data_IF_006993496495
#
_entry.id   IF_006993496495
#
_cell.length_a   1.000
_cell.length_b   1.000
_cell.length_c   1.000
_cell.angle_alpha   90.00
_cell.angle_beta   90.00
_cell.angle_gamma   90.00
#
_symmetry.space_group_name_H-M   'P 1'
#
loop_
_entity.id
_entity.type
_entity.pdbx_description
1 polymer ?
#
# COMPACT_ATOMS: atom_id res chain seq x y z
N UNK A 1 -7.79 -10.53 -11.69
CA UNK A 1 -6.81 -10.20 -10.37
C UNK A 1 -7.94 -9.93 -9.33
N UNK A 2 -7.78 -10.67 -7.87
CA UNK A 2 -8.18 -11.09 -6.83
C UNK A 2 -9.04 -9.88 -6.29
N UNK A 3 -10.53 -10.03 -5.89
CA UNK A 3 -11.59 -9.22 -5.03
C UNK A 3 -10.69 -8.99 -3.55
N UNK A 4 -10.41 -7.92 -3.17
CA UNK A 4 -9.85 -7.63 -1.43
C UNK A 4 -10.81 -7.18 -0.50
N UNK A 5 -11.12 -7.85 0.34
CA UNK A 5 -11.97 -7.78 1.46
C UNK A 5 -11.57 -7.48 2.50
N UNK A 6 -11.63 -6.54 3.55
CA UNK A 6 -11.56 -6.49 4.73
C UNK A 6 -12.61 -6.65 5.43
N UNK A 7 -12.90 -7.83 6.14
CA UNK A 7 -13.94 -7.91 7.86
C UNK A 7 -13.45 -7.59 8.49
N UNK A 8 -14.01 -5.80 9.44
CA UNK A 8 -13.86 -5.55 10.69
C UNK A 8 -13.88 -6.20 11.89
N UNK A 9 -14.06 -5.74 12.70
CA UNK A 9 -15.12 -5.54 14.03
C UNK A 9 -15.90 -4.73 14.47
N UNK A 10 -16.80 -4.97 15.04
CA UNK A 10 -17.80 -3.65 15.16
C UNK A 10 -17.26 -2.39 15.66
N UNK A 11 -17.03 -1.85 14.71
CA UNK A 11 -16.57 -0.44 15.25
C UNK A 11 -17.39 0.85 15.15
N UNK A 12 -17.08 1.58 15.97
CA UNK A 12 -18.25 2.58 16.14
C UNK A 12 -18.80 3.68 14.65
N UNK A 13 -17.74 3.89 13.73
CA UNK A 13 -18.10 4.31 12.27
C UNK A 13 -17.16 3.35 11.00
N UNK A 14 -17.72 3.91 10.13
CA UNK A 14 -16.72 2.89 8.84
C UNK A 14 -15.46 3.17 9.21
N UNK A 15 -14.76 4.14 9.21
CA UNK A 15 -13.34 3.57 9.51
C UNK A 15 -12.73 3.16 11.15
N UNK A 16 -13.94 3.43 11.74
CA UNK A 16 -13.03 3.62 13.57
C UNK A 16 -12.21 4.45 14.00
N UNK A 17 -11.94 5.21 13.48
CA UNK A 17 -10.95 6.92 13.83
C UNK A 17 -12.38 7.80 14.21
N UNK A 18 -13.42 7.54 15.13
CA UNK A 18 -14.27 8.42 15.67
C UNK A 18 -13.87 8.58 16.99
N UNK A 19 -13.68 8.82 17.83
CA UNK A 19 -13.41 9.28 19.63
C UNK A 19 -12.36 9.95 19.67
N UNK A 20 -12.19 9.95 21.27
CA UNK A 20 -11.26 11.21 21.76
C UNK A 20 -9.94 10.31 21.76
N UNK A 21 -10.40 8.77 21.73
CA UNK A 21 -8.70 8.23 21.49
C UNK A 21 -8.55 7.51 20.09
N UNK A 22 -7.59 7.49 19.66
CA UNK A 22 -7.48 7.09 18.16
C UNK A 22 -6.48 6.06 17.97
N UNK A 23 -6.99 4.95 17.63
CA UNK A 23 -5.95 3.71 16.90
C UNK A 23 -5.06 3.99 16.28
N UNK A 24 -4.14 3.86 16.11
CA UNK A 24 -3.26 4.32 15.46
C UNK A 24 -3.35 3.71 13.99
N UNK A 25 -3.34 1.85 14.18
CA UNK A 25 -3.24 0.87 13.21
C UNK A 25 -4.45 1.44 12.65
N UNK A 26 -5.80 1.68 12.91
CA UNK A 26 -7.40 2.00 12.20
C UNK A 26 -6.40 2.95 11.06
N UNK A 27 -6.02 4.37 11.84
CA UNK A 27 -5.31 5.72 10.68
C UNK A 27 -4.59 5.38 9.99
N UNK A 28 -3.51 4.68 9.89
CA UNK A 28 -2.52 3.94 9.18
C UNK A 28 -3.51 2.85 7.82
N UNK A 29 -4.21 2.08 8.79
CA UNK A 29 -4.45 1.30 7.66
C UNK A 29 -5.48 1.72 6.85
N UNK A 30 -6.49 2.81 7.31
CA UNK A 30 -7.79 3.72 6.36
C UNK A 30 -7.11 4.63 5.60
N UNK A 31 -5.29 4.85 5.72
CA UNK A 31 -4.47 6.08 4.44
C UNK A 31 -4.47 4.95 3.44
N UNK A 32 -3.73 3.78 4.39
CA UNK A 32 -3.31 2.31 2.80
C UNK A 32 -4.13 2.39 2.24
N UNK A 33 -5.32 2.01 2.51
CA UNK A 33 -6.50 1.51 1.88
C UNK A 33 -6.97 2.51 0.61
N UNK A 34 -7.20 4.06 1.12
CA UNK A 34 -7.42 5.11 0.41
C UNK A 34 -6.57 5.27 -0.47
N UNK A 35 -5.01 4.62 -0.65
CA UNK A 35 -3.58 4.79 -1.79
C UNK A 35 -4.01 3.97 -2.12
N UNK A 36 -4.26 2.60 -2.10
CA UNK A 36 -4.60 1.42 -2.96
C UNK A 36 -5.45 2.12 -4.04
N UNK A 37 -6.94 1.83 -3.39
CA UNK A 37 -7.97 1.86 -4.26
C UNK A 37 -7.89 3.85 -5.24
N UNK A 38 -6.82 4.90 -4.64
CA UNK A 38 -6.64 5.63 -5.78
C UNK A 38 -5.64 5.26 -6.70
N UNK A 39 -4.80 4.30 -6.01
CA UNK A 39 -4.14 3.36 -7.43
C UNK A 39 -4.06 2.29 -8.35
N UNK A 40 -5.11 2.32 -8.79
CA UNK A 40 -6.11 0.75 -8.94
C UNK A 40 -6.85 1.56 -9.77
N UNK A 41 -6.91 2.69 -10.60
CA UNK A 41 -8.16 3.56 -11.44
C UNK A 41 -9.44 3.53 -11.08
N UNK A 42 -10.16 5.02 -11.17
CA UNK A 42 -11.74 4.51 -10.92
C UNK A 42 -12.11 3.74 -12.25
N UNK A 43 -12.36 2.72 -12.48
CA UNK A 43 -12.64 1.93 -13.43
C UNK A 43 -13.98 0.75 -13.18
N UNK A 44 -15.31 1.64 -13.18
CA UNK A 44 -16.58 0.72 -13.28
C UNK A 44 -16.41 -0.01 -14.51
N UNK A 45 -17.28 -1.06 -14.19
CA UNK A 45 -17.33 -2.06 -15.52
C UNK A 45 -16.13 -3.60 -15.40
N UNK A 46 -16.39 -4.16 -14.79
CA UNK A 46 -16.56 -6.08 -14.99
C UNK A 46 -15.01 -6.64 -14.98
N UNK A 47 -13.88 -5.74 -14.86
CA UNK A 47 -12.76 -6.68 -14.74
C UNK A 47 -11.96 -5.14 -13.44
N UNK A 48 -12.17 -5.92 -12.04
CA UNK A 48 -11.60 -5.16 -11.05
C UNK A 48 -10.07 -5.35 -10.57
N UNK A 49 -9.24 -4.98 -11.36
CA UNK A 49 -8.23 -4.42 -10.54
C UNK A 49 -7.91 -3.42 -9.67
N UNK A 50 -7.14 -3.80 -8.28
CA UNK A 50 -6.82 -2.70 -7.56
C UNK A 50 -7.44 -2.32 -6.45
N UNK A 51 -8.87 -2.65 -5.93
CA UNK A 51 -9.83 -2.03 -5.08
C UNK A 51 -9.58 -3.24 -3.65
N UNK A 52 -9.89 -2.41 -2.81
CA UNK A 52 -9.96 -2.85 -1.49
C UNK A 52 -11.48 -2.38 -0.82
N UNK A 53 -12.50 -3.39 -0.22
CA UNK A 53 -13.45 -3.14 0.42
C UNK A 53 -13.29 -3.33 1.81
N UNK A 54 -14.22 -3.23 2.36
CA UNK A 54 -14.26 -2.82 4.21
C UNK A 54 -15.93 -3.30 4.49
N UNK A 55 -16.07 -4.06 5.29
CA UNK A 55 -17.35 -4.35 6.06
C UNK A 55 -16.47 -4.33 7.36
N UNK A 56 -17.84 -3.06 8.20
CA UNK A 56 -17.67 -3.53 9.68
C UNK A 56 -18.22 -4.00 10.07
N UNK A 57 -18.81 -4.96 11.08
CA UNK A 57 -19.90 -5.94 11.70
C UNK A 57 -20.40 -5.18 11.98
N UNK A 58 -20.66 -3.95 12.78
CA UNK A 58 -22.16 -3.47 13.33
C UNK A 58 -22.99 -2.47 12.31
N UNK A 59 -21.75 -2.03 11.33
CA UNK A 59 -22.39 -1.40 10.01
C UNK A 59 -22.96 -2.32 9.10
N UNK A 60 -22.78 -3.24 8.43
CA UNK A 60 -22.59 -4.53 7.47
C UNK A 60 -22.82 -5.68 8.00
N UNK A 61 -23.91 -6.22 8.64
CA UNK A 61 -23.34 -7.70 9.11
C UNK A 61 -23.88 -8.42 7.94
N UNK A 62 -24.69 -7.86 7.27
CA UNK A 62 -25.05 -8.92 6.02
C UNK A 62 -23.85 -9.38 5.74
N UNK A 63 -22.68 -8.79 4.60
CA UNK A 63 -21.43 -9.35 4.41
C UNK A 63 -20.55 -10.67 5.24
N UNK A 64 -21.23 -10.62 6.35
CA UNK A 64 -20.46 -11.56 6.64
C UNK A 64 -21.43 -13.30 7.43
N UNK A 65 -22.73 -12.52 7.09
CA UNK A 65 -23.61 -13.50 6.68
C UNK A 65 -23.16 -14.62 5.39
N UNK A 66 -23.69 -13.55 3.96
CA UNK A 66 -22.97 -13.99 2.97
C UNK A 66 -22.06 -14.78 2.73
N UNK A 67 -20.96 -14.39 3.32
CA UNK A 67 -19.67 -15.61 2.90
C UNK A 67 -19.81 -16.51 3.95
N UNK A 68 -19.80 -17.43 3.53
CA UNK A 68 -19.69 -18.74 4.38
C UNK A 68 -18.36 -19.21 4.91
N UNK A 69 -17.19 -18.73 4.55
CA UNK A 69 -16.34 -18.69 5.36
C UNK A 69 -15.74 -17.97 6.25
N UNK A 70 -16.19 -16.15 5.93
CA UNK A 70 -16.09 -15.58 7.01
C UNK A 70 -17.38 -16.24 8.12
N UNK A 71 -18.67 -16.76 7.88
CA UNK A 71 -19.21 -17.54 8.83
C UNK A 71 -18.82 -18.49 9.96
N UNK A 72 -18.45 -19.30 8.89
CA UNK A 72 -17.31 -20.06 9.39
C UNK A 72 -16.47 -19.42 10.32
N UNK A 73 -15.86 -18.55 10.30
CA UNK A 73 -14.56 -18.34 10.81
C UNK A 73 -15.07 -17.48 12.37
N UNK A 74 -16.42 -16.94 12.13
CA UNK A 74 -17.12 -16.33 13.43
C UNK A 74 -17.53 -17.45 14.35
N UNK A 75 -18.23 -18.65 13.64
CA UNK A 75 -18.89 -19.36 14.29
C UNK A 75 -17.74 -20.35 15.38
N UNK A 76 -16.25 -20.46 14.46
CA UNK A 76 -15.32 -21.27 15.81
C UNK A 76 -14.35 -20.39 15.61
N UNK A 77 -13.80 -19.13 15.75
CA UNK A 77 -12.85 -18.67 15.76
C UNK A 77 -13.92 -16.85 17.04
N UNK A 78 -15.04 -17.04 16.82
CA UNK A 78 -15.60 -15.08 17.14
C UNK A 78 -15.16 -13.92 17.16
N UNK A 79 -15.81 -13.13 17.30
CA UNK A 79 -15.83 -11.63 16.82
C UNK A 79 -14.41 -11.35 17.02
N UNK A 80 -13.72 -11.53 18.18
CA UNK A 80 -12.15 -11.57 18.57
C UNK A 80 -11.44 -11.88 17.81
N UNK A 81 -11.48 -12.55 16.54
CA UNK A 81 -10.58 -13.15 15.71
C UNK A 81 -10.31 -11.90 14.65
N UNK A 82 -11.38 -11.03 14.96
CA UNK A 82 -11.54 -9.51 13.83
C UNK A 82 -10.50 -8.88 13.73
N UNK A 83 -9.77 -8.36 12.77
CA UNK A 83 -9.84 -8.14 11.53
C UNK A 83 -9.38 -9.58 10.62
N UNK A 84 -10.21 -10.10 9.47
CA UNK A 84 -9.96 -10.93 8.74
C UNK A 84 -9.62 -10.50 7.32
N UNK A 85 -8.56 -10.65 6.32
CA UNK A 85 -8.36 -10.02 5.39
C UNK A 85 -9.07 -11.69 4.21
N UNK A 86 -9.55 -11.32 3.27
CA UNK A 86 -10.03 -12.19 2.07
C UNK A 86 -9.70 -11.85 0.82
N UNK A 87 -9.18 -12.54 -0.17
CA UNK A 87 -8.62 -12.45 -1.39
C UNK A 87 -9.38 -13.52 -2.28
N UNK A 88 -10.33 -13.34 -3.29
CA UNK A 88 -11.77 -13.83 -3.53
C UNK A 88 -12.01 -14.81 -2.97
N UNK A 89 -12.50 -14.22 -2.03
CA UNK A 89 -13.12 -15.25 -0.51
C UNK A 89 -12.23 -16.15 -0.02
N UNK A 90 -11.00 -16.11 -0.32
CA UNK A 90 -9.95 -17.15 0.90
C UNK A 90 -9.26 -15.70 1.70
N UNK A 91 -9.27 -16.35 2.85
CA UNK A 91 -8.74 -15.93 3.93
C UNK A 91 -7.24 -15.81 3.89
N UNK A 92 -6.58 -14.57 3.71
CA UNK A 92 -5.18 -14.37 3.55
C UNK A 92 -4.21 -14.04 4.70
N UNK A 93 -5.55 -13.10 5.73
CA UNK A 93 -4.94 -12.62 7.09
C UNK A 93 -6.13 -12.59 8.25
N UNK A 94 -6.21 -13.02 9.57
CA UNK A 94 -6.71 -12.74 10.51
C UNK A 94 -6.24 -12.08 11.50
N UNK A 95 -6.48 -11.31 12.65
CA UNK A 95 -6.14 -10.48 13.80
C UNK A 95 -5.97 -9.43 13.64
N UNK A 96 -5.30 -8.79 12.38
CA UNK A 96 -4.53 -7.73 12.15
C UNK A 96 -4.84 -7.18 11.02
N UNK A 97 -4.78 -6.36 10.83
CA UNK A 97 -4.55 -5.27 9.21
C UNK A 97 -3.66 -5.45 8.57
N UNK A 98 -4.03 -5.54 7.56
CA UNK A 98 -2.63 -5.38 6.31
C UNK A 98 -1.90 -4.86 6.41
N UNK A 99 -0.44 -4.76 5.96
CA UNK A 99 0.14 -3.30 5.25
C UNK A 99 -0.14 -3.03 4.41
N UNK A 100 0.13 -1.75 4.06
CA UNK A 100 0.21 -1.07 2.33
C UNK A 100 0.50 -2.25 1.40
N UNK A 101 2.15 -2.72 1.88
CA UNK A 101 2.33 -3.52 0.78
C UNK A 101 1.36 -4.94 0.74
N UNK A 102 1.44 -5.42 1.74
CA UNK A 102 0.25 -6.59 1.61
C UNK A 102 -0.86 -6.24 0.80
N UNK A 103 -1.52 -5.33 1.17
CA UNK A 103 -2.78 -4.75 0.06
C UNK A 103 -2.22 -4.47 -1.30
N UNK A 104 -1.35 -4.03 -1.81
CA UNK A 104 -0.63 -3.69 -3.19
C UNK A 104 -0.35 -5.13 -3.70
N UNK A 105 -0.13 -6.25 -3.31
CA UNK A 105 0.49 -7.73 -3.60
C UNK A 105 -0.83 -8.25 -3.85
N UNK A 106 -2.32 -8.16 -2.76
CA UNK A 106 -3.43 -8.97 -3.14
C UNK A 106 -4.51 -8.10 -4.00
N UNK A 107 -4.33 -6.83 -4.18
CA UNK A 107 -5.21 -5.85 -4.85
C UNK A 107 -4.42 -6.15 -6.34
N UNK A 108 -3.40 -7.09 -6.38
CA UNK A 108 -2.09 -7.06 -7.99
C UNK A 108 -1.22 -6.12 -8.19
N UNK A 109 -1.84 -4.76 -7.85
CA UNK A 109 -0.73 -3.71 -8.15
C UNK A 109 0.83 -3.48 -7.55
N UNK A 110 0.73 -4.69 -6.47
CA UNK A 110 2.28 -4.68 -6.43
C UNK A 110 3.39 -4.92 -8.01
N UNK A 111 4.03 -3.92 -8.72
CA UNK A 111 4.74 -4.25 -9.22
C UNK A 111 6.00 -4.68 -9.47
N UNK A 112 6.74 -5.45 -9.00
CA UNK A 112 7.73 -5.68 -9.07
C UNK A 112 7.80 -6.96 -10.32
N UNK A 113 8.84 -6.03 -11.31
CA UNK A 113 9.44 -6.52 -12.52
C UNK A 113 8.76 -7.71 -13.37
N UNK A 114 7.86 -7.22 -14.04
CA UNK A 114 7.54 -7.60 -15.05
C UNK A 114 7.54 -7.92 -16.70
N UNK A 115 8.42 -6.69 -16.84
CA UNK A 115 9.52 -6.39 -17.93
C UNK A 115 10.77 -5.76 -17.68
N UNK A 116 11.89 -5.71 -17.25
CA UNK A 116 13.10 -5.70 -17.36
C UNK A 116 13.93 -6.85 -17.28
N UNK A 117 14.25 -7.68 -18.55
CA UNK A 117 14.85 -8.47 -18.97
C UNK A 117 16.52 -8.03 -18.77
N UNK A 118 17.31 -9.15 -17.97
CA UNK A 118 18.38 -9.20 -17.59
C UNK A 118 19.49 -8.19 -18.30
N UNK A 119 19.79 -7.15 -17.59
CA UNK A 119 21.29 -6.73 -18.55
C UNK A 119 21.46 -5.85 -17.02
N UNK A 120 22.08 -5.59 -15.79
CA UNK A 120 22.50 -5.48 -14.48
C UNK A 120 23.85 -6.55 -14.05
N UNK A 121 24.27 -6.95 -14.38
CA UNK A 121 25.97 -7.13 -13.35
C UNK A 121 27.29 -7.96 -14.50
N UNK A 122 27.30 -7.00 -15.65
CA UNK A 122 28.80 -7.95 -16.32
C UNK A 122 29.47 -6.69 -17.31
N UNK A 123 29.06 -5.44 -16.95
CA UNK A 123 29.66 -4.04 -17.53
C UNK A 123 30.01 -2.83 -16.71
N UNK A 124 30.95 -2.98 -16.31
CA UNK A 124 31.46 -2.05 -15.32
C UNK A 124 32.80 -2.15 -14.99
N UNK A 125 33.56 -3.17 -14.94
CA UNK A 125 35.17 -3.37 -14.91
C UNK A 125 35.98 -2.36 -16.28
N UNK A 126 36.25 -1.22 -15.58
CA UNK A 126 37.78 -0.63 -15.88
C UNK A 126 37.93 0.42 -14.82
N UNK A 127 39.41 0.39 -13.94
CA UNK A 127 40.06 1.15 -13.20
C UNK A 127 40.80 1.72 -14.64
N UNK A 128 40.36 3.40 -14.50
CA UNK A 128 41.19 4.44 -15.13
C UNK A 128 41.83 5.52 -14.44
N UNK A 129 42.62 4.74 -13.92
CA UNK A 129 44.24 5.66 -13.80
C UNK A 129 43.77 7.06 -13.37
N UNK A 130 43.38 7.24 -12.15
CA UNK A 130 44.17 8.75 -11.53
C UNK A 130 45.53 9.39 -12.77
N UNK A 131 45.60 10.65 -12.91
CA UNK A 131 46.66 11.29 -13.27
C UNK A 131 45.65 13.16 -12.29
N UNK A 132 47.36 13.61 -11.47
CA UNK A 132 47.72 14.43 -10.47
C UNK A 132 47.95 15.53 -11.30
N UNK A 133 46.98 16.74 -10.31
CA UNK A 133 47.90 17.80 -10.07
C UNK A 133 48.28 19.29 -10.63
N UNK A 134 47.96 20.36 -10.42
CA UNK A 134 48.67 21.50 -10.85
C UNK A 134 48.95 21.72 -12.10
N UNK A 135 48.99 23.34 -11.79
CA UNK A 135 49.11 24.54 -11.13
C UNK A 135 49.00 25.68 -11.62
N UNK A 136 48.47 26.74 -10.93
CA UNK A 136 48.50 28.07 -10.68
C UNK A 136 48.35 29.11 -12.25
N UNK A 137 47.39 30.19 -12.43
CA UNK A 137 48.49 30.90 -12.01
C UNK A 137 46.73 32.17 -12.37
N UNK A 138 46.78 33.65 -11.70
CA UNK A 138 46.28 34.78 -11.80
C UNK A 138 45.10 35.60 -11.85
N UNK A 139 44.28 36.08 -10.89
CA UNK A 139 43.50 37.55 -11.23
C UNK A 139 45.03 38.54 -11.27
N UNK A 140 44.02 39.86 -11.08
CA UNK A 140 43.06 40.44 -12.10
C UNK A 140 42.87 41.85 -12.66
N UNK A 141 42.45 42.91 -12.78
CA UNK A 141 41.14 43.21 -11.61
C UNK A 141 39.97 44.09 -12.59
N UNK A 142 38.65 44.29 -12.18
CA UNK A 142 38.07 45.35 -11.70
C UNK A 142 36.96 46.13 -13.29
N UNK A 143 35.51 46.70 -12.21
CA UNK A 143 34.70 47.29 -12.82
C UNK A 143 33.84 47.10 -13.77
N UNK A 144 32.31 47.31 -13.25
CA UNK A 144 31.70 48.34 -12.68
C UNK A 144 30.06 48.64 -13.00
N UNK A 145 29.49 48.74 -11.94
CA UNK A 145 27.85 49.17 -11.97
C UNK A 145 26.84 48.12 -12.72
N UNK A 146 25.95 47.63 -11.18
CA UNK A 146 25.41 48.63 -10.88
C UNK A 146 23.73 48.68 -11.28
N UNK A 147 22.66 48.45 -10.40
CA UNK A 147 21.39 48.80 -10.81
C UNK A 147 20.56 48.70 -12.13
N UNK A 148 19.56 48.02 -12.08
CA UNK A 148 18.03 47.86 -11.91
C UNK A 148 17.41 46.33 -11.52
#
# INVERSE_FOLDING_TARGET
>A
MGEVRVYEPALCCRTGVCGPELDQALVTFTADVAHVNSSGGSGGSAGSGGSVARHNLASDPEAFIESDGIRGFLHVVGSEGLPVTTVDGVTVLTGRYPTREQLLRYAGLNRGDGASTVAQEERRGLPLLTRVSSDAASAPPSRGEGCC
#
